data_IF_396270157679
#
_entry.id   IF_396270157679
#
_cell.length_a   1.000
_cell.length_b   1.000
_cell.length_c   1.000
_cell.angle_alpha   90.00
_cell.angle_beta   90.00
_cell.angle_gamma   90.00
#
_symmetry.space_group_name_H-M   'P 1'
#
loop_
_entity.id
_entity.type
_entity.pdbx_description
1 polymer ?
#
# COMPACT_ATOMS: atom_id res chain seq x y z
N UNK A 1 -20.75 -22.16 -40.23
CA UNK A 1 -19.74 -21.54 -38.84
C UNK A 1 -20.38 -20.78 -39.09
N UNK A 2 -20.64 -20.10 -38.46
CA UNK A 2 -21.69 -18.54 -38.23
C UNK A 2 -20.21 -17.32 -37.83
N UNK A 3 -20.12 -16.43 -38.71
CA UNK A 3 -19.15 -15.40 -38.68
C UNK A 3 -18.70 -15.10 -37.39
N UNK A 4 -19.48 -15.29 -36.10
CA UNK A 4 -18.58 -15.21 -35.02
C UNK A 4 -18.00 -15.81 -34.32
N UNK A 5 -18.16 -17.30 -34.67
CA UNK A 5 -17.06 -18.79 -34.04
C UNK A 5 -15.74 -18.62 -35.21
N UNK A 6 -15.84 -18.31 -36.64
CA UNK A 6 -14.65 -18.12 -36.72
C UNK A 6 -14.01 -16.59 -36.82
N UNK A 7 -14.34 -15.54 -35.73
CA UNK A 7 -13.84 -14.33 -36.02
C UNK A 7 -13.31 -14.63 -34.22
N UNK A 8 -13.58 -15.70 -33.46
CA UNK A 8 -13.56 -16.16 -32.14
C UNK A 8 -11.99 -17.45 -32.13
N UNK A 9 -12.15 -17.78 -32.92
CA UNK A 9 -11.20 -18.49 -33.19
C UNK A 9 -9.86 -17.83 -34.15
N UNK A 10 -10.31 -17.28 -34.73
CA UNK A 10 -8.84 -15.98 -35.18
C UNK A 10 -8.59 -15.07 -34.31
N UNK A 11 -9.43 -15.02 -33.30
CA UNK A 11 -9.01 -14.30 -32.01
C UNK A 11 -8.04 -15.04 -31.11
N UNK A 12 -8.72 -16.09 -30.89
CA UNK A 12 -7.69 -17.34 -30.10
C UNK A 12 -6.54 -17.88 -30.60
N UNK A 13 -6.26 -18.15 -31.72
CA UNK A 13 -4.77 -18.49 -32.16
C UNK A 13 -4.02 -17.16 -33.12
N UNK A 14 -4.50 -16.39 -33.05
CA UNK A 14 -3.61 -14.55 -33.31
C UNK A 14 -2.90 -14.05 -32.35
N UNK A 15 -1.23 -13.81 -32.47
CA UNK A 15 -0.33 -13.37 -31.75
C UNK A 15 -0.89 -11.83 -30.97
N UNK A 16 -0.83 -11.74 -29.63
CA UNK A 16 -1.32 -10.55 -29.01
C UNK A 16 -0.01 -9.32 -29.61
N UNK A 17 1.11 -9.84 -30.23
CA UNK A 17 2.02 -8.71 -30.79
C UNK A 17 0.99 -8.00 -32.06
N UNK A 18 0.39 -9.30 -33.24
CA UNK A 18 -0.14 -8.98 -34.04
C UNK A 18 -1.38 -8.01 -33.57
N UNK A 19 -2.43 -8.53 -32.88
CA UNK A 19 -3.68 -7.87 -32.42
C UNK A 19 -3.18 -6.63 -32.24
N UNK A 20 -2.31 -6.55 -31.19
CA UNK A 20 -2.02 -4.63 -30.67
C UNK A 20 -1.37 -4.14 -32.46
N UNK A 21 -0.68 -4.32 -32.99
CA UNK A 21 -0.51 -3.25 -34.13
C UNK A 21 -1.47 -3.17 -35.44
N UNK A 22 -2.70 -4.00 -35.28
CA UNK A 22 -3.94 -4.37 -36.52
C UNK A 22 -4.85 -2.86 -35.60
N UNK A 23 -5.19 -3.48 -34.30
CA UNK A 23 -5.62 -2.38 -33.62
C UNK A 23 -5.53 -0.76 -33.57
N UNK A 24 -4.02 -0.67 -33.12
CA UNK A 24 -3.20 0.77 -33.56
C UNK A 24 -3.10 1.40 -35.12
N UNK A 25 -3.56 0.23 -36.39
CA UNK A 25 -3.11 0.92 -37.48
C UNK A 25 -4.47 0.97 -37.52
N UNK A 26 -5.81 0.01 -37.32
CA UNK A 26 -6.61 0.36 -38.11
C UNK A 26 -7.67 1.63 -36.84
N UNK A 27 -7.17 1.69 -35.87
CA UNK A 27 -7.93 3.29 -34.97
C UNK A 27 -7.15 4.25 -35.60
N UNK A 28 -6.20 4.16 -36.19
CA UNK A 28 -5.43 5.48 -37.20
C UNK A 28 -6.58 5.92 -38.33
N UNK A 29 -6.59 4.70 -39.55
CA UNK A 29 -7.15 5.03 -40.16
C UNK A 29 -9.05 5.39 -39.86
N UNK A 30 -9.51 4.65 -39.06
CA UNK A 30 -11.32 4.59 -38.87
C UNK A 30 -11.09 5.25 -37.52
N UNK A 31 -11.73 6.63 -37.11
CA UNK A 31 -11.81 7.69 -36.17
C UNK A 31 -13.19 7.38 -35.40
N UNK A 32 -14.41 6.43 -36.16
CA UNK A 32 -15.39 5.56 -35.33
C UNK A 32 -14.85 4.53 -34.39
N UNK A 33 -14.11 3.94 -35.02
CA UNK A 33 -13.41 2.44 -34.29
C UNK A 33 -12.63 2.99 -33.15
N UNK A 34 -11.63 4.27 -33.64
CA UNK A 34 -10.75 4.87 -32.19
C UNK A 34 -11.78 5.29 -31.13
N UNK A 35 -12.54 5.91 -31.56
CA UNK A 35 -13.35 6.56 -30.53
C UNK A 35 -14.52 5.42 -29.90
N UNK A 36 -14.88 4.68 -30.15
CA UNK A 36 -15.26 3.29 -29.63
C UNK A 36 -14.70 2.58 -28.52
N UNK A 37 -13.21 2.56 -29.21
CA UNK A 37 -12.02 1.74 -28.77
C UNK A 37 -11.47 2.46 -27.43
N UNK A 38 -11.28 4.23 -27.68
CA UNK A 38 -10.90 4.44 -26.58
C UNK A 38 -12.35 5.32 -25.59
N UNK A 39 -13.66 5.40 -25.77
CA UNK A 39 -14.42 4.91 -25.00
C UNK A 39 -14.90 3.87 -24.24
N UNK A 40 -14.29 2.48 -24.55
CA UNK A 40 -14.60 1.47 -23.97
C UNK A 40 -13.47 0.83 -23.13
N UNK A 41 -12.16 0.87 -23.11
CA UNK A 41 -11.22 1.13 -22.96
C UNK A 41 -10.06 2.09 -22.46
N UNK A 42 -10.80 3.12 -21.93
CA UNK A 42 -10.35 4.49 -21.56
C UNK A 42 -9.45 3.66 -19.93
N UNK A 43 -8.96 4.45 -19.55
CA UNK A 43 -8.17 4.45 -18.39
C UNK A 43 -8.86 5.70 -17.73
N UNK A 44 -9.87 6.26 -17.85
CA UNK A 44 -10.20 7.52 -17.34
C UNK A 44 -11.55 6.96 -16.89
N UNK A 45 -11.55 7.57 -15.30
CA UNK A 45 -13.09 6.52 -14.51
C UNK A 45 -14.27 7.20 -15.48
N UNK A 46 -14.75 6.43 -15.63
CA UNK A 46 -16.25 6.06 -16.13
C UNK A 46 -17.22 6.83 -15.55
N UNK A 47 -18.19 7.79 -15.60
CA UNK A 47 -19.20 8.32 -15.27
C UNK A 47 -20.04 7.02 -14.69
N UNK A 48 -20.43 6.82 -13.36
CA UNK A 48 -21.40 5.55 -13.61
C UNK A 48 -22.26 7.08 -12.79
N UNK A 49 -23.80 6.82 -13.03
CA UNK A 49 -24.94 7.92 -12.39
C UNK A 49 -25.22 6.99 -11.12
N UNK A 50 -24.98 7.31 -9.72
CA UNK A 50 -25.55 6.86 -8.52
C UNK A 50 -24.70 6.42 -7.81
N UNK A 51 -23.19 5.95 -7.78
CA UNK A 51 -22.44 4.92 -7.01
C UNK A 51 -21.61 6.24 -6.35
N UNK A 52 -21.60 6.01 -5.26
CA UNK A 52 -20.54 6.94 -4.35
C UNK A 52 -19.04 6.39 -4.37
N UNK A 53 -18.83 4.97 -4.84
CA UNK A 53 -17.84 4.09 -5.19
C UNK A 53 -18.07 3.31 -6.19
N UNK A 54 -16.93 3.53 -6.86
CA UNK A 54 -16.61 2.50 -8.13
C UNK A 54 -16.00 1.89 -7.41
N UNK A 55 -16.99 -0.15 -8.10
CA UNK A 55 -16.46 -1.25 -8.28
C UNK A 55 -15.16 -1.41 -8.74
N UNK A 56 -14.03 -1.68 -8.39
CA UNK A 56 -12.85 -2.17 -9.20
C UNK A 56 -13.32 -2.91 -10.46
N UNK A 57 -12.21 -2.36 -11.40
CA UNK A 57 -12.36 -2.65 -12.67
C UNK A 57 -12.49 -4.79 -12.39
N UNK A 58 -11.61 -5.44 -11.56
CA UNK A 58 -11.10 -7.02 -11.31
C UNK A 58 -10.91 -7.08 -9.79
N UNK A 59 -11.21 -8.13 -9.95
CA UNK A 59 -11.38 -9.01 -8.15
C UNK A 59 -9.28 -8.93 -8.18
N UNK A 60 -9.05 -8.00 -7.80
CA UNK A 60 -7.41 -8.10 -7.65
C UNK A 60 -6.97 -8.90 -6.76
N UNK A 61 -7.76 -9.42 -5.15
CA UNK A 61 -7.30 -10.39 -4.39
C UNK A 61 -7.23 -11.96 -5.17
N UNK A 62 -8.15 -11.92 -5.93
CA UNK A 62 -8.49 -13.43 -6.60
C UNK A 62 -7.05 -13.30 -7.43
N UNK A 63 -6.67 -12.07 -8.15
CA UNK A 63 -5.27 -12.40 -9.30
C UNK A 63 -3.95 -12.23 -8.18
N UNK A 64 -3.96 -11.71 -7.08
CA UNK A 64 -3.00 -12.12 -6.16
C UNK A 64 -2.60 -12.96 -5.59
N UNK A 65 -3.65 -13.52 -5.10
CA UNK A 65 -3.98 -15.18 -4.47
C UNK A 65 -3.06 -16.15 -5.66
N UNK A 66 -3.89 -15.79 -6.71
CA UNK A 66 -3.54 -16.81 -8.35
C UNK A 66 -1.84 -16.35 -8.46
N UNK A 67 -1.58 -15.24 -8.59
CA UNK A 67 0.49 -15.37 -8.24
C UNK A 67 0.97 -16.13 -7.62
N UNK A 68 0.57 -15.86 -6.10
CA UNK A 68 0.82 -17.25 -5.41
C UNK A 68 0.90 -18.73 -5.68
N UNK A 69 -0.06 -19.17 -5.66
CA UNK A 69 -0.75 -20.45 -6.53
C UNK A 69 0.06 -20.72 -7.61
N UNK A 70 0.72 -20.13 -8.39
CA UNK A 70 1.23 -20.39 -9.45
C UNK A 70 2.55 -20.27 -9.22
N UNK A 71 3.06 -19.46 -8.50
CA UNK A 71 4.23 -19.35 -7.90
C UNK A 71 4.59 -20.50 -6.92
N UNK A 72 3.71 -21.68 -6.69
CA UNK A 72 4.06 -22.56 -5.41
C UNK A 72 5.19 -23.64 -6.21
N UNK A 73 6.02 -23.28 -5.51
CA UNK A 73 7.67 -23.80 -5.73
C UNK A 73 7.67 -25.46 -4.19
N UNK A 74 8.07 -26.45 -4.59
CA UNK A 74 8.76 -26.92 -3.92
C UNK A 74 10.24 -27.73 -4.22
N UNK A 75 10.79 -27.09 -2.31
CA UNK A 75 12.20 -26.95 -2.48
C UNK A 75 12.05 -28.80 -1.68
N UNK A 76 13.43 -29.83 -2.53
CA UNK A 76 14.26 -30.83 -1.40
C UNK A 76 14.93 -29.87 -0.59
N UNK A 77 15.10 -30.31 0.81
CA UNK A 77 15.86 -29.99 2.03
C UNK A 77 17.29 -31.20 1.36
N UNK A 78 18.28 -30.90 1.45
CA UNK A 78 19.89 -31.36 0.71
C UNK A 78 20.06 -32.34 1.95
N UNK A 79 19.53 -32.58 3.04
CA UNK A 79 19.62 -33.68 3.92
C UNK A 79 18.95 -34.59 4.62
N UNK A 80 19.47 -36.05 4.91
CA UNK A 80 17.98 -36.74 4.83
C UNK A 80 17.23 -36.81 6.11
N UNK A 81 16.29 -36.49 5.86
CA UNK A 81 14.65 -36.48 6.23
C UNK A 81 13.77 -35.86 5.76
N UNK A 82 12.99 -36.27 5.15
CA UNK A 82 11.97 -35.92 4.09
C UNK A 82 10.98 -34.61 4.63
N UNK A 83 10.94 -33.38 4.83
CA UNK A 83 10.32 -32.52 5.05
C UNK A 83 10.38 -32.07 3.67
N UNK A 84 8.96 -31.70 3.02
CA UNK A 84 8.67 -30.65 1.86
C UNK A 84 8.41 -29.57 2.40
N UNK A 85 9.26 -28.50 2.07
CA UNK A 85 9.15 -27.10 2.51
C UNK A 85 7.99 -26.20 1.13
N UNK A 86 6.76 -26.85 1.24
CA UNK A 86 6.02 -26.10 0.43
C UNK A 86 5.83 -24.50 0.78
N UNK A 87 6.24 -23.76 -0.48
CA UNK A 87 6.22 -22.34 -0.32
C UNK A 87 5.86 -21.73 -1.71
N UNK A 88 6.34 -20.65 -1.64
CA UNK A 88 6.55 -19.89 -2.77
C UNK A 88 8.13 -19.64 -3.64
N UNK A 89 8.13 -19.47 -4.83
CA UNK A 89 9.41 -18.71 -5.19
C UNK A 89 9.06 -17.22 -5.55
N UNK A 90 9.85 -16.62 -4.58
CA UNK A 90 9.66 -14.93 -4.53
C UNK A 90 9.63 -14.22 -5.80
N UNK A 91 10.74 -14.45 -6.64
CA UNK A 91 11.13 -13.90 -7.94
C UNK A 91 9.52 -14.63 -9.05
N UNK A 92 9.00 -15.67 -8.82
CA UNK A 92 8.01 -15.83 -9.95
C UNK A 92 7.05 -15.71 -9.40
N UNK A 93 6.40 -14.80 -7.92
CA UNK A 93 5.65 -14.28 -7.95
C UNK A 93 5.47 -13.11 -7.77
N UNK A 94 6.71 -12.12 -7.08
CA UNK A 94 6.92 -10.62 -7.91
C UNK A 94 6.73 -10.32 -9.16
N UNK A 95 7.37 -11.30 -9.76
CA UNK A 95 7.14 -10.73 -11.79
C UNK A 95 5.53 -10.85 -12.04
N UNK A 96 4.47 -11.77 -11.02
CA UNK A 96 3.57 -11.83 -11.47
C UNK A 96 2.70 -10.76 -11.17
N UNK A 97 3.31 -10.46 -9.56
CA UNK A 97 2.24 -8.78 -9.01
C UNK A 97 2.98 -7.25 -9.24
N UNK A 98 3.81 -7.26 -10.01
CA UNK A 98 4.63 -6.39 -10.85
C UNK A 98 3.82 -5.56 -11.87
N UNK A 99 3.33 -6.48 -12.82
CA UNK A 99 2.22 -5.61 -13.44
C UNK A 99 1.21 -5.46 -13.26
N UNK A 100 0.68 -5.53 -12.03
CA UNK A 100 -0.39 -4.42 -11.43
C UNK A 100 0.21 -3.37 -10.46
N UNK A 101 1.33 -3.24 -9.93
CA UNK A 101 1.87 -2.19 -9.93
C UNK A 101 1.83 -1.12 -10.98
N UNK A 102 2.37 -1.56 -12.14
CA UNK A 102 2.48 -1.11 -13.51
C UNK A 102 1.48 -0.49 -14.11
N UNK A 103 0.20 -1.39 -13.71
CA UNK A 103 -1.54 -1.09 -13.48
C UNK A 103 -1.59 0.15 -13.31
N UNK A 104 -1.20 0.19 -11.74
CA UNK A 104 -1.60 1.27 -11.03
C UNK A 104 -1.22 2.23 -11.58
N UNK A 105 0.18 2.54 -11.37
CA UNK A 105 0.44 3.60 -12.06
C UNK A 105 0.30 4.45 -13.47
N UNK A 106 0.29 3.13 -14.03
CA UNK A 106 -1.08 3.35 -15.58
C UNK A 106 -2.21 4.23 -15.49
N UNK A 107 -3.29 3.70 -14.54
CA UNK A 107 -4.06 4.39 -13.68
C UNK A 107 -3.93 5.82 -13.67
N UNK A 108 -3.17 6.36 -12.38
CA UNK A 108 -2.24 7.55 -11.67
C UNK A 108 -2.21 7.99 -13.10
N UNK A 109 -1.61 7.86 -14.02
CA UNK A 109 -1.10 8.53 -15.38
C UNK A 109 -2.02 9.19 -16.03
N UNK A 110 -3.95 8.74 -16.00
CA UNK A 110 -4.51 8.82 -16.44
C UNK A 110 -5.66 9.34 -15.63
N UNK A 111 -5.39 10.13 -14.46
CA UNK A 111 -6.45 10.75 -13.28
C UNK A 111 -7.54 9.58 -13.11
N UNK A 112 -6.98 8.49 -12.91
CA UNK A 112 -8.31 7.17 -12.57
C UNK A 112 -7.08 7.05 -10.96
N UNK A 113 -7.35 7.68 -10.38
CA UNK A 113 -6.74 7.65 -8.97
C UNK A 113 -7.34 6.92 -8.06
N UNK A 114 -8.93 6.83 -8.02
CA UNK A 114 -9.56 5.80 -7.30
C UNK A 114 -9.19 4.30 -7.60
N UNK A 115 -9.08 3.71 -9.18
CA UNK A 115 -8.34 2.50 -9.49
C UNK A 115 -7.18 1.85 -9.00
N UNK A 116 -6.12 3.11 -9.09
CA UNK A 116 -4.83 3.08 -8.43
C UNK A 116 -4.59 2.94 -6.75
N UNK A 117 -5.60 3.46 -6.39
CA UNK A 117 -5.76 3.63 -5.17
C UNK A 117 -6.02 2.13 -4.57
N UNK A 118 -7.24 1.62 -5.62
CA UNK A 118 -7.70 0.26 -5.12
C UNK A 118 -6.82 -0.88 -5.36
N UNK A 119 -6.13 -0.80 -6.25
CA UNK A 119 -4.86 -1.86 -6.35
C UNK A 119 -3.72 -1.74 -5.46
N UNK A 120 -3.22 -0.90 -5.14
CA UNK A 120 -2.21 -0.63 -4.06
C UNK A 120 -2.73 -1.13 -2.53
N UNK A 121 -4.07 -0.87 -2.21
CA UNK A 121 -4.67 -1.15 -0.91
C UNK A 121 -5.26 -3.10 -1.35
N UNK A 122 -4.77 -3.16 -2.39
CA UNK A 122 -5.73 -5.16 -2.63
C UNK A 122 -4.04 -5.50 -2.40
N UNK A 123 -3.21 -4.93 -2.89
CA UNK A 123 -1.75 -5.34 -3.01
C UNK A 123 -1.44 -5.44 -1.36
N UNK A 124 -1.34 -4.17 -0.75
CA UNK A 124 -1.19 -4.51 1.15
C UNK A 124 -2.04 -5.50 1.53
N UNK A 125 -3.39 -5.51 1.62
CA UNK A 125 -4.55 -6.23 2.06
C UNK A 125 -4.15 -7.55 1.94
N UNK A 126 -3.81 -8.29 0.73
CA UNK A 126 -3.92 -9.57 0.31
C UNK A 126 -2.30 -10.56 0.26
N UNK A 127 -1.56 -10.00 -0.12
CA UNK A 127 0.31 -10.29 0.04
C UNK A 127 0.24 -10.75 1.77
N UNK A 128 0.07 -10.09 2.37
CA UNK A 128 0.67 -11.05 3.74
C UNK A 128 -0.51 -12.07 3.73
N UNK A 129 -1.23 -12.07 3.34
CA UNK A 129 -2.30 -13.24 3.81
C UNK A 129 -1.77 -14.99 3.05
N UNK A 130 -0.52 -14.69 2.18
CA UNK A 130 0.27 -15.87 1.68
C UNK A 130 1.43 -15.71 1.28
N UNK A 131 2.20 -14.31 2.38
CA UNK A 131 3.70 -14.29 2.09
C UNK A 131 4.35 -14.86 3.60
N UNK A 132 5.45 -15.46 3.46
CA UNK A 132 5.72 -16.09 4.58
C UNK A 132 7.67 -15.84 4.17
N UNK A 133 8.11 -15.72 5.32
CA UNK A 133 9.48 -14.73 5.40
C UNK A 133 10.66 -15.60 4.59
N UNK A 134 9.92 -17.03 5.51
CA UNK A 134 11.29 -18.27 4.92
C UNK A 134 11.09 -18.47 3.24
N UNK A 135 10.50 -17.77 2.03
CA UNK A 135 10.29 -18.05 0.91
C UNK A 135 10.82 -16.74 0.14
N UNK A 136 11.35 -15.86 1.13
CA UNK A 136 11.34 -14.13 0.74
C UNK A 136 12.56 -14.09 0.66
N UNK A 137 14.02 -14.56 0.25
CA UNK A 137 14.98 -14.33 0.93
C UNK A 137 14.88 -13.05 0.52
N UNK A 138 15.24 -13.37 -0.41
CA UNK A 138 16.00 -11.65 -1.70
C UNK A 138 14.43 -10.35 -0.93
N UNK A 139 13.68 -10.63 -0.60
CA UNK A 139 12.57 -9.68 -0.66
C UNK A 139 11.80 -9.22 -1.93
N UNK A 140 11.77 -9.95 -2.52
CA UNK A 140 11.25 -9.87 -3.93
C UNK A 140 9.62 -9.07 -4.18
N UNK A 141 8.85 -9.74 -2.92
CA UNK A 141 7.47 -9.84 -2.89
C UNK A 141 7.34 -8.60 -1.47
N UNK A 142 8.33 -8.83 -0.56
CA UNK A 142 8.25 -7.35 0.25
C UNK A 142 8.59 -6.24 -0.58
N UNK A 143 9.59 -6.41 -1.82
CA UNK A 143 9.60 -4.80 -2.37
C UNK A 143 8.43 -4.51 -3.21
N UNK A 144 7.20 -5.39 -3.31
CA UNK A 144 6.07 -5.28 -4.07
C UNK A 144 4.83 -4.52 -3.47
N UNK A 145 5.16 -5.25 -2.14
CA UNK A 145 4.49 -4.55 -0.89
C UNK A 145 4.93 -3.13 -0.40
N UNK A 146 6.05 -2.98 -0.62
CA UNK A 146 6.59 -1.63 -0.32
C UNK A 146 6.34 -0.82 -1.30
N UNK A 147 6.44 -0.97 -2.42
CA UNK A 147 5.86 -0.47 -3.62
C UNK A 147 4.48 0.29 -3.56
N UNK A 148 3.84 -0.70 -3.06
CA UNK A 148 2.07 -0.46 -2.65
C UNK A 148 2.44 0.45 -1.94
N UNK A 149 2.73 0.48 -0.88
CA UNK A 149 2.54 1.71 0.45
C UNK A 149 3.30 2.97 -0.21
N UNK A 150 4.56 3.37 -1.12
CA UNK A 150 5.67 3.92 -1.62
C UNK A 150 4.24 5.04 -2.99
N UNK A 151 3.46 3.72 -3.47
CA UNK A 151 1.89 4.52 -4.61
C UNK A 151 1.24 5.32 -3.90
N UNK A 152 0.62 5.22 -2.43
CA UNK A 152 -0.19 5.42 -1.53
C UNK A 152 0.23 6.80 -1.27
N UNK A 153 1.68 6.63 -0.34
CA UNK A 153 2.44 7.90 -0.01
C UNK A 153 2.46 8.90 -1.70
N UNK A 154 3.22 8.59 -2.29
CA UNK A 154 2.76 9.54 -3.82
C UNK A 154 1.51 10.05 -3.88
N UNK A 155 0.49 9.46 -3.79
CA UNK A 155 -1.07 10.10 -4.00
C UNK A 155 -1.51 10.53 -2.95
N UNK A 156 -0.40 10.65 -1.50
CA UNK A 156 -1.35 11.45 -0.55
C UNK A 156 -0.03 12.34 -0.66
N UNK A 157 1.06 12.48 -1.42
CA UNK A 157 1.76 13.92 -1.46
C UNK A 157 0.79 14.52 -2.76
N UNK A 158 0.23 14.29 -3.67
CA UNK A 158 -0.32 14.79 -4.84
C UNK A 158 -1.48 15.71 -3.67
N UNK A 159 -2.36 16.46 -4.77
CA UNK A 159 -3.57 16.89 -4.14
C UNK A 159 -5.08 16.03 -4.37
N UNK A 160 -4.80 15.36 -3.48
CA UNK A 160 -6.25 14.72 -3.70
C UNK A 160 -7.62 15.12 -3.46
N UNK A 161 -8.58 15.00 -3.83
CA UNK A 161 -9.91 15.37 -2.82
C UNK A 161 -10.51 14.58 -2.12
N UNK A 162 -11.04 15.78 -1.19
CA UNK A 162 -11.74 15.21 0.25
C UNK A 162 -11.95 13.53 0.37
N UNK A 163 -12.75 13.19 -0.89
CA UNK A 163 -13.36 11.56 -0.85
C UNK A 163 -12.07 10.98 -0.95
N UNK A 164 -11.35 11.19 -1.98
CA UNK A 164 -9.90 10.42 -1.93
C UNK A 164 -9.10 10.29 -0.58
N UNK A 165 -8.77 11.10 -0.41
CA UNK A 165 -8.22 11.38 1.53
C UNK A 165 -9.16 10.36 2.16
N UNK A 166 -10.32 10.74 2.23
CA UNK A 166 -11.31 9.83 3.11
C UNK A 166 -11.28 8.23 2.68
N UNK A 167 -10.98 7.85 1.59
CA UNK A 167 -11.09 6.55 0.90
C UNK A 167 -9.91 6.11 1.42
N UNK A 168 -8.38 6.77 1.40
CA UNK A 168 -7.30 6.16 2.01
C UNK A 168 -7.43 5.63 3.51
N UNK A 169 -8.07 7.16 4.24
CA UNK A 169 -7.83 7.25 5.59
C UNK A 169 -8.82 6.40 6.27
N UNK A 170 -10.10 6.24 5.72
CA UNK A 170 -10.99 4.85 6.53
C UNK A 170 -10.72 3.22 6.07
N UNK A 171 -9.83 3.20 4.99
CA UNK A 171 -8.88 1.51 4.77
C UNK A 171 -7.91 2.08 5.59
N UNK A 172 -6.89 2.97 6.28
CA UNK A 172 -6.10 3.04 7.10
C UNK A 172 -6.48 2.61 8.45
N UNK A 173 -7.31 3.57 8.90
CA UNK A 173 -8.15 3.07 9.88
C UNK A 173 -8.42 1.31 10.47
N UNK A 174 -8.94 0.32 9.38
CA UNK A 174 -9.31 -0.57 9.43
C UNK A 174 -8.00 -1.37 9.47
N UNK A 175 -7.32 -1.48 8.71
CA UNK A 175 -6.08 -2.08 8.61
C UNK A 175 -4.94 -2.18 9.54
N UNK A 176 -4.53 -0.61 9.93
CA UNK A 176 -3.71 -0.46 11.16
C UNK A 176 -3.70 -0.94 12.28
N UNK A 177 -2.84 -1.72 12.82
CA UNK A 177 -2.78 -2.97 13.78
C UNK A 177 -3.33 -4.48 14.06
N UNK A 178 -3.98 -4.58 12.54
CA UNK A 178 -3.40 -6.01 12.59
C UNK A 178 -2.55 -6.58 12.44
N UNK A 179 -2.17 -8.04 12.76
CA UNK A 179 -1.41 -8.48 12.95
C UNK A 179 -0.44 -9.01 11.77
N UNK A 180 -1.30 -9.54 10.63
CA UNK A 180 -0.80 -9.56 9.25
C UNK A 180 0.35 -8.62 8.45
N UNK A 181 0.02 -7.47 9.36
CA UNK A 181 0.72 -6.02 8.61
C UNK A 181 2.21 -5.61 9.64
N UNK A 182 2.11 -6.73 10.54
CA UNK A 182 3.02 -6.33 11.68
C UNK A 182 4.68 -6.49 11.26
N UNK A 183 4.74 -7.86 10.27
CA UNK A 183 6.01 -7.70 9.43
C UNK A 183 5.99 -8.38 8.56
N UNK A 184 6.47 -7.53 7.28
CA UNK A 184 6.52 -7.77 5.78
C UNK A 184 7.64 -7.74 5.28
N UNK A 185 8.68 -8.05 6.33
CA UNK A 185 10.36 -7.66 6.08
C UNK A 185 10.51 -5.99 6.26
N UNK A 186 12.52 -6.14 6.29
CA UNK A 186 12.74 -4.97 6.81
C UNK A 186 12.65 -3.45 6.67
N UNK A 187 11.94 -2.81 7.27
CA UNK A 187 11.79 -1.60 7.00
C UNK A 187 9.97 -1.36 6.43
N UNK A 188 9.68 -1.93 6.41
CA UNK A 188 7.88 -1.81 6.04
C UNK A 188 7.25 -1.15 7.10
N UNK A 189 6.73 -0.14 7.06
CA UNK A 189 5.42 0.12 8.08
C UNK A 189 4.34 0.89 6.89
N UNK A 190 3.20 0.63 7.35
CA UNK A 190 2.29 1.05 7.15
C UNK A 190 1.98 3.02 7.49
N UNK A 191 2.80 3.03 9.16
CA UNK A 191 2.53 4.08 9.80
C UNK A 191 3.23 5.62 9.05
N UNK A 192 3.86 5.16 8.23
CA UNK A 192 4.64 6.04 7.21
C UNK A 192 3.33 7.20 6.85
N UNK A 193 2.12 6.77 6.42
CA UNK A 193 1.42 6.71 5.80
C UNK A 193 0.28 8.22 7.02
N UNK A 194 0.60 8.37 8.43
CA UNK A 194 -0.21 8.78 9.42
C UNK A 194 0.48 10.01 9.43
N UNK A 195 1.28 10.60 9.04
CA UNK A 195 1.43 11.83 8.46
C UNK A 195 0.94 12.82 7.75
N UNK A 196 0.38 12.57 6.43
CA UNK A 196 -0.71 12.83 5.74
C UNK A 196 -1.90 13.28 5.91
N UNK A 197 -2.11 11.86 6.89
CA UNK A 197 -3.95 12.01 7.52
C UNK A 197 -4.18 13.11 8.36
N UNK A 198 -2.68 13.56 9.24
CA UNK A 198 -2.33 13.95 10.32
C UNK A 198 -3.28 15.91 10.08
N UNK A 199 -2.65 15.97 8.67
CA UNK A 199 -2.39 17.40 8.20
C UNK A 199 -3.57 17.55 7.19
N UNK A 200 -3.75 16.36 6.53
CA UNK A 200 -4.95 16.95 5.44
C UNK A 200 -6.53 16.59 5.30
N UNK A 201 -6.15 15.15 6.28
CA UNK A 201 -8.34 15.09 6.18
C UNK A 201 -8.63 15.44 7.32
N UNK A 202 -9.87 15.59 7.08
CA UNK A 202 -11.48 16.41 8.10
C UNK A 202 -11.19 15.42 9.11
N UNK A 203 -10.47 16.60 9.98
CA UNK A 203 -10.40 16.26 11.68
C UNK A 203 -9.52 15.29 11.54
N UNK A 204 -8.12 14.78 11.11
CA UNK A 204 -7.62 13.90 10.51
C UNK A 204 -6.87 13.90 11.82
N UNK A 205 -5.42 14.94 12.33
CA UNK A 205 -5.09 14.88 13.34
C UNK A 205 -5.66 14.32 14.59
N UNK A 206 -6.90 14.41 15.25
CA UNK A 206 -7.79 13.80 16.04
C UNK A 206 -8.00 12.24 15.82
N UNK A 207 -8.36 11.83 14.59
CA UNK A 207 -8.42 10.50 14.33
C UNK A 207 -7.22 9.67 14.13
N UNK A 208 -5.94 10.12 13.68
CA UNK A 208 -4.47 9.54 13.81
C UNK A 208 -4.00 9.64 15.40
N UNK A 209 -4.39 10.45 16.11
CA UNK A 209 -4.19 10.53 17.31
C UNK A 209 -4.77 9.41 17.87
N UNK A 210 -5.98 9.05 17.76
CA UNK A 210 -6.22 7.93 18.44
C UNK A 210 -5.90 6.60 18.20
N UNK A 211 -5.45 6.87 17.05
CA UNK A 211 -4.76 5.50 16.12
C UNK A 211 -3.55 5.21 16.90
N UNK A 212 -2.76 5.93 17.00
CA UNK A 212 -1.42 5.77 17.77
C UNK A 212 -2.14 5.97 19.74
N UNK A 213 -2.52 6.70 20.23
CA UNK A 213 -2.68 5.72 21.27
C UNK A 213 -3.47 4.83 21.70
N UNK A 214 -4.47 4.20 20.66
CA UNK A 214 -4.68 2.71 20.90
C UNK A 214 -3.28 2.01 20.87
N UNK A 215 -2.30 1.70 19.80
CA UNK A 215 -1.48 1.17 19.71
C UNK A 215 -0.01 1.05 21.33
N UNK A 216 -0.19 2.14 21.30
CA UNK A 216 0.37 2.74 22.64
C UNK A 216 0.04 2.11 24.15
N UNK A 217 -1.80 1.91 23.82
CA UNK A 217 -2.15 0.59 25.14
C UNK A 217 -2.15 -0.53 24.61
N UNK A 218 -1.83 -1.32 23.73
CA UNK A 218 -1.63 -2.35 23.32
C UNK A 218 -0.56 -3.18 22.79
N UNK A 219 0.77 -2.71 22.74
CA UNK A 219 1.77 -2.83 22.24
C UNK A 219 2.64 -3.36 23.05
N UNK A 220 3.66 -4.52 23.01
CA UNK A 220 4.40 -4.72 23.85
C UNK A 220 5.77 -3.46 24.25
N UNK A 221 6.53 -3.68 24.90
CA UNK A 221 7.41 -2.90 25.80
C UNK A 221 8.20 -1.78 24.66
N UNK A 222 8.55 -2.62 23.74
CA UNK A 222 9.62 -2.10 22.14
C UNK A 222 8.49 -1.57 21.32
N UNK A 223 7.57 -1.91 20.53
CA UNK A 223 6.54 -1.24 19.54
C UNK A 223 5.53 -0.06 20.40
N UNK A 224 5.36 -0.34 22.16
CA UNK A 224 4.76 1.06 22.74
C UNK A 224 6.18 2.01 23.04
N UNK A 225 7.49 1.59 23.17
CA UNK A 225 8.10 2.50 23.28
C UNK A 225 8.41 3.73 21.79
N UNK A 226 8.29 2.90 20.81
CA UNK A 226 8.36 3.55 19.01
C UNK A 226 6.84 4.30 18.92
N UNK A 227 5.90 3.68 19.15
CA UNK A 227 4.49 4.35 19.08
C UNK A 227 4.45 5.57 20.37
N UNK A 228 5.39 5.56 21.07
CA UNK A 228 4.70 7.01 22.22
C UNK A 228 6.11 7.92 21.44
N UNK A 229 7.33 7.62 20.91
CA UNK A 229 8.00 8.69 20.31
C UNK A 229 7.16 9.39 18.75
N UNK A 230 6.69 8.40 18.20
CA UNK A 230 5.56 8.92 16.88
C UNK A 230 4.44 9.73 17.82
N UNK A 231 4.14 9.33 18.45
CA UNK A 231 3.12 10.56 19.16
C UNK A 231 3.70 11.90 19.67
N UNK A 232 4.86 11.77 20.24
CA UNK A 232 5.47 12.97 20.45
C UNK A 232 5.55 14.08 19.54
N UNK A 233 6.08 13.52 18.39
CA UNK A 233 6.65 14.25 17.05
C UNK A 233 5.53 14.67 16.31
N UNK A 234 4.59 13.86 16.31
CA UNK A 234 3.33 13.97 15.73
C UNK A 234 2.52 15.56 16.36
N UNK A 235 2.81 14.76 17.78
CA UNK A 235 1.95 16.50 18.64
C UNK A 235 2.94 17.61 18.35
N UNK A 236 4.34 17.53 18.39
CA UNK A 236 5.09 18.59 17.96
C UNK A 236 4.87 19.46 16.99
N UNK A 237 4.98 18.65 15.53
CA UNK A 237 4.63 19.36 14.19
C UNK A 237 3.55 19.86 13.50
N UNK A 238 2.45 19.05 15.03
CA UNK A 238 1.27 19.96 14.66
C UNK A 238 0.68 21.18 15.98
N UNK A 239 1.69 21.53 16.02
CA UNK A 239 1.93 22.77 17.36
C UNK A 239 1.15 22.35 18.48
N UNK A 240 1.21 21.29 19.04
CA UNK A 240 0.47 21.08 20.23
C UNK A 240 1.62 20.47 21.32
N UNK A 241 2.50 21.39 22.16
CA UNK A 241 3.53 21.60 22.60
C UNK A 241 3.24 21.04 23.82
N UNK A 242 2.20 21.59 24.48
CA UNK A 242 2.00 20.89 26.12
C UNK A 242 1.20 19.79 26.04
N UNK A 243 0.48 18.67 25.02
CA UNK A 243 0.18 17.61 25.04
C UNK A 243 1.81 17.02 25.31
N UNK A 244 2.50 17.29 23.79
CA UNK A 244 3.62 16.77 23.62
C UNK A 244 4.87 16.71 24.98
N UNK A 245 4.82 17.72 25.67
CA UNK A 245 5.42 17.50 26.95
C UNK A 245 4.70 17.11 27.94
N UNK A 246 3.18 17.07 28.23
CA UNK A 246 3.14 15.90 29.07
C UNK A 246 2.93 14.09 28.75
N UNK A 247 3.12 13.99 27.31
CA UNK A 247 3.16 12.70 27.14
C UNK A 247 5.05 12.64 27.34
N UNK A 248 6.08 13.35 27.41
CA UNK A 248 7.12 12.98 27.47
C UNK A 248 7.76 13.00 28.88
N UNK A 249 6.97 13.58 29.36
CA UNK A 249 6.60 13.84 30.97
C UNK A 249 6.01 12.21 31.55
N UNK A 250 4.97 11.63 31.21
CA UNK A 250 3.86 10.59 31.39
C UNK A 250 5.31 9.38 31.16
N UNK A 251 6.15 9.26 30.36
CA UNK A 251 7.11 8.19 29.23
C UNK A 251 8.42 8.66 29.47
N UNK A 252 9.07 9.18 30.53
CA UNK A 252 10.28 9.03 30.47
C UNK A 252 11.22 8.28 31.62
N UNK A 253 10.49 6.97 31.50
CA UNK A 253 11.30 5.78 31.83
C UNK A 253 11.63 5.28 30.48
N UNK A 254 11.31 5.46 29.43
CA UNK A 254 12.11 4.84 28.04
C UNK A 254 13.43 5.87 27.96
N UNK A 255 13.97 5.42 27.38
CA UNK A 255 15.22 5.56 26.94
C UNK A 255 15.26 6.56 24.96
N UNK A 256 14.45 6.62 24.39
CA UNK A 256 14.19 7.34 23.43
C UNK A 256 13.95 8.54 24.02
N UNK A 257 12.53 8.47 24.94
CA UNK A 257 12.23 9.62 25.45
C UNK A 257 12.48 10.45 26.43
N UNK A 258 13.19 9.93 26.89
CA UNK A 258 14.65 10.78 27.44
C UNK A 258 15.47 11.57 26.90
N UNK A 259 15.62 10.78 25.79
CA UNK A 259 17.08 11.40 24.60
C UNK A 259 16.70 12.82 24.30
N UNK A 260 14.82 13.21 23.83
CA UNK A 260 14.06 13.68 23.25
C UNK A 260 14.02 14.53 24.26
N UNK A 261 13.71 14.43 25.62
CA UNK A 261 13.66 15.35 26.65
C UNK A 261 14.98 16.14 26.40
N UNK A 262 16.43 15.52 26.79
CA UNK A 262 17.29 15.87 26.61
C UNK A 262 17.87 16.90 25.75
N UNK A 263 17.65 16.52 24.79
CA UNK A 263 17.68 17.54 23.27
C UNK A 263 16.95 18.98 23.40
N UNK A 264 15.27 18.90 24.09
CA UNK A 264 14.66 20.10 24.12
C UNK A 264 15.15 20.83 25.34
N UNK A 265 15.61 20.17 26.49
CA UNK A 265 16.45 21.31 27.36
C UNK A 265 17.68 21.90 26.97
N UNK A 266 18.67 21.26 26.20
CA UNK A 266 19.31 21.57 25.60
C UNK A 266 19.38 22.80 24.85
N UNK A 267 18.07 22.52 24.01
CA UNK A 267 17.78 23.51 22.68
C UNK A 267 17.26 24.84 23.27
N UNK A 268 16.55 24.50 24.63
CA UNK A 268 16.12 26.01 25.73
C UNK A 268 17.14 26.77 26.84
N UNK A 269 18.34 25.99 26.25
CA UNK A 269 19.51 26.40 27.39
C UNK A 269 19.47 25.97 28.65
N UNK A 270 18.31 24.79 29.24
CA UNK A 270 18.04 24.54 30.34
C UNK A 270 18.87 23.36 30.93
N UNK A 271 20.05 24.18 30.99
CA UNK A 271 21.68 22.87 31.58
C UNK A 271 21.39 21.85 32.38
N UNK A 272 20.67 23.48 34.10
CA UNK A 272 20.51 22.38 35.20
C UNK A 272 18.92 21.28 35.51
N UNK A 273 18.40 21.42 34.62
CA UNK A 273 17.55 20.29 34.67
C UNK A 273 17.74 19.23 33.29
N UNK A 274 18.65 19.64 32.56
CA UNK A 274 19.00 18.27 31.50
C UNK A 274 20.62 17.42 32.21
N UNK A 275 20.28 17.72 33.41
CA UNK A 275 21.69 17.05 34.05
C UNK A 275 20.81 15.92 35.22
N UNK A 276 19.59 16.44 35.28
CA UNK A 276 18.51 15.89 36.32
C UNK A 276 17.60 14.31 35.61
#
# INVERSE_FOLDING_TARGET
>A
MESNDLLKDILAHTATSKLKQFISEYANDHADFRNVFLEKFSPKPKPKPDSKHKQPEEDYPRIIKKAFDEGESRSHGKYRNDYYDIGFDAEAVSNKLEPLLDKARYYLRHDNREEAIHIAQNLIDTIPDYWDENFDYEGDVQVIYDEAIDLLEDLLNDKLTTEQMELIFSWYERVIGDEKHNYMGLNTSLEVLENYFAADAAGGFERVLRIVDKRIAISEEYEKQRAVVEKIYLLEENNREAAADQTIEQYLFFPDVRAIRLKRLLTAERYDDAIR
#
